data_IF_695991702834
#
_entry.id   IF_695991702834
#
_cell.length_a   1.000
_cell.length_b   1.000
_cell.length_c   1.000
_cell.angle_alpha   90.00
_cell.angle_beta   90.00
_cell.angle_gamma   90.00
#
_symmetry.space_group_name_H-M   'P 1'
#
loop_
_entity.id
_entity.type
_entity.pdbx_description
1 polymer ?
#
# COMPACT_ATOMS: atom_id res chain seq x y z
N UNK A 1 -4.85 31.41 -28.18
CA UNK A 1 -3.73 31.93 -26.66
C UNK A 1 -3.43 30.11 -26.72
N UNK A 2 -2.84 29.27 -27.45
CA UNK A 2 -2.14 28.30 -27.23
C UNK A 2 -1.27 28.50 -25.76
N UNK A 3 -1.75 28.35 -24.53
CA UNK A 3 -0.97 28.12 -23.66
C UNK A 3 -0.10 26.82 -23.72
N UNK A 4 0.94 26.52 -23.88
CA UNK A 4 1.90 25.26 -24.05
C UNK A 4 2.10 25.29 -22.62
N UNK A 5 1.60 23.89 -22.29
CA UNK A 5 1.51 23.27 -20.83
C UNK A 5 2.66 22.82 -20.70
N UNK A 6 4.00 23.72 -20.87
CA UNK A 6 5.47 23.23 -20.34
C UNK A 6 5.11 22.08 -19.70
N UNK A 7 5.47 20.61 -19.90
CA UNK A 7 5.40 19.57 -18.84
C UNK A 7 6.34 19.39 -18.25
N UNK A 8 6.33 20.23 -16.70
CA UNK A 8 8.14 19.97 -15.96
C UNK A 8 8.59 18.39 -15.77
N UNK A 9 9.62 18.74 -16.18
CA UNK A 9 10.32 17.44 -16.07
C UNK A 9 11.52 17.23 -15.15
N UNK A 10 12.38 16.40 -14.66
CA UNK A 10 13.04 15.95 -13.69
C UNK A 10 14.29 16.96 -13.55
N UNK A 11 14.72 17.03 -14.71
CA UNK A 11 15.79 17.98 -14.77
C UNK A 11 15.51 19.59 -14.24
N UNK A 12 13.87 19.72 -15.11
CA UNK A 12 13.77 20.95 -13.78
C UNK A 12 14.08 21.39 -12.48
N UNK A 13 13.67 20.09 -12.10
CA UNK A 13 13.85 20.35 -10.47
C UNK A 13 14.78 20.56 -9.94
N UNK A 14 15.95 20.75 -10.55
CA UNK A 14 17.68 20.85 -10.12
C UNK A 14 18.06 19.42 -9.18
N UNK A 15 18.09 18.30 -10.25
CA UNK A 15 18.50 17.28 -9.61
C UNK A 15 19.81 17.43 -10.74
N UNK A 16 20.87 16.77 -9.81
CA UNK A 16 22.47 16.70 -10.53
C UNK A 16 22.60 15.63 -11.42
N UNK A 17 23.54 15.43 -12.43
CA UNK A 17 23.48 14.01 -13.27
C UNK A 17 23.40 12.95 -12.70
N UNK A 18 23.55 12.62 -11.20
CA UNK A 18 23.72 11.45 -11.05
C UNK A 18 22.50 10.80 -10.43
N UNK A 19 21.98 11.93 -9.85
CA UNK A 19 20.58 12.06 -9.47
C UNK A 19 19.52 11.37 -10.30
N UNK A 20 19.83 12.46 -11.70
CA UNK A 20 19.14 12.32 -12.89
C UNK A 20 18.89 10.72 -13.50
N UNK A 21 20.43 9.85 -13.67
CA UNK A 21 20.59 8.76 -14.09
C UNK A 21 20.28 7.84 -13.31
N UNK A 22 19.76 8.06 -12.07
CA UNK A 22 18.80 7.34 -11.06
C UNK A 22 17.67 7.06 -11.40
N UNK A 23 17.07 8.17 -11.69
CA UNK A 23 15.87 8.69 -11.97
C UNK A 23 15.22 7.48 -13.48
N UNK A 24 16.48 8.12 -14.38
CA UNK A 24 16.14 7.06 -15.74
C UNK A 24 16.27 5.87 -15.70
N UNK A 25 16.84 5.34 -14.98
CA UNK A 25 17.49 4.37 -14.97
C UNK A 25 16.06 3.11 -14.09
N UNK A 26 15.35 3.85 -13.28
CA UNK A 26 13.63 3.58 -12.97
C UNK A 26 13.16 3.65 -13.69
N UNK A 27 13.20 4.44 -14.66
CA UNK A 27 11.74 4.84 -15.76
C UNK A 27 10.93 5.38 -15.33
N UNK A 28 11.37 6.55 -14.68
CA UNK A 28 10.64 8.06 -14.06
C UNK A 28 10.82 9.12 -14.79
N UNK A 29 9.48 9.10 -15.86
CA UNK A 29 9.81 9.81 -17.36
C UNK A 29 9.51 11.29 -16.75
N UNK A 30 8.07 11.41 -15.76
CA UNK A 30 7.25 12.61 -15.64
C UNK A 30 7.35 12.73 -14.07
N UNK A 31 7.64 13.90 -13.53
CA UNK A 31 7.38 13.99 -11.83
C UNK A 31 6.29 14.08 -11.75
N UNK A 32 5.69 13.40 -10.29
CA UNK A 32 4.35 13.63 -9.82
C UNK A 32 4.59 15.02 -9.15
N UNK A 33 2.54 15.38 -9.19
CA UNK A 33 2.48 16.95 -8.38
C UNK A 33 3.41 16.99 -7.26
N UNK A 34 3.83 15.69 -6.34
CA UNK A 34 4.59 16.42 -5.24
C UNK A 34 5.80 16.15 -5.20
N UNK A 35 6.39 15.04 -6.50
CA UNK A 35 7.68 15.43 -6.56
C UNK A 35 7.97 16.90 -6.78
N UNK A 36 7.14 17.42 -7.73
CA UNK A 36 7.81 18.92 -8.23
C UNK A 36 7.41 20.29 -7.16
N UNK A 37 6.69 19.86 -6.02
CA UNK A 37 6.80 20.90 -4.74
C UNK A 37 7.52 20.55 -4.18
N UNK A 38 8.04 19.31 -3.31
CA UNK A 38 8.94 18.81 -2.65
C UNK A 38 10.31 18.80 -3.03
N UNK A 39 10.83 18.76 -3.96
CA UNK A 39 12.28 18.22 -4.59
C UNK A 39 13.23 19.62 -4.46
N UNK A 40 12.40 20.68 -5.33
CA UNK A 40 13.08 22.17 -5.42
C UNK A 40 13.44 22.70 -4.43
N UNK A 41 12.46 22.60 -3.23
CA UNK A 41 12.38 22.80 -1.41
C UNK A 41 13.08 22.39 -0.63
N UNK A 42 13.48 20.83 -1.13
CA UNK A 42 14.25 20.15 -0.02
C UNK A 42 15.75 20.15 -0.99
N UNK A 43 15.73 20.87 -2.08
CA UNK A 43 17.21 20.78 -2.46
C UNK A 43 17.88 22.55 -2.34
N UNK A 44 17.31 23.71 -2.22
CA UNK A 44 17.46 24.69 -1.90
C UNK A 44 17.26 25.33 -0.73
N UNK A 45 16.14 24.94 -0.01
CA UNK A 45 15.61 25.78 1.38
C UNK A 45 16.30 24.77 2.44
N UNK A 46 15.77 25.38 3.45
CA UNK A 46 16.21 24.95 4.63
C UNK A 46 14.89 24.48 6.03
N UNK A 47 14.05 25.45 5.32
CA UNK A 47 12.97 25.08 6.66
C UNK A 47 12.64 23.80 6.60
N UNK A 48 11.74 23.38 7.58
CA UNK A 48 11.23 22.19 7.99
C UNK A 48 9.76 21.86 6.92
N UNK A 49 9.69 20.93 6.52
CA UNK A 49 8.44 20.55 5.47
C UNK A 49 6.97 19.54 5.83
N UNK A 50 6.52 20.17 5.98
CA UNK A 50 4.94 19.07 5.99
C UNK A 50 4.41 19.16 4.65
N UNK A 51 4.36 17.63 4.16
CA UNK A 51 4.32 17.30 2.63
C UNK A 51 2.51 16.66 2.85
N UNK A 52 1.43 17.12 2.36
CA UNK A 52 0.55 15.96 2.30
C UNK A 52 0.20 15.54 0.92
N UNK A 53 0.22 14.02 0.55
CA UNK A 53 -0.02 13.35 -0.32
C UNK A 53 -0.57 12.07 0.12
N UNK A 54 -1.03 11.46 -0.75
CA UNK A 54 -1.48 10.50 -0.92
C UNK A 54 -0.77 8.82 -1.01
N UNK A 55 -1.18 8.04 -0.44
CA UNK A 55 -0.01 6.44 -0.59
C UNK A 55 0.16 6.24 -1.98
N UNK A 56 0.79 5.89 -2.60
CA UNK A 56 1.60 5.69 -4.31
C UNK A 56 1.84 7.07 -5.05
N UNK A 57 1.67 8.02 -4.76
CA UNK A 57 2.03 9.43 -5.30
C UNK A 57 3.59 9.56 -5.79
N UNK A 58 4.24 8.43 -5.34
CA UNK A 58 6.48 8.76 -5.29
C UNK A 58 6.62 9.99 -4.11
N UNK A 59 5.92 10.04 -3.20
CA UNK A 59 6.44 10.45 -1.73
C UNK A 59 7.97 9.77 -1.73
N UNK A 60 8.35 8.95 -1.76
CA UNK A 60 9.78 8.08 -1.47
C UNK A 60 10.57 8.67 -2.24
N UNK A 61 10.32 9.14 -3.53
CA UNK A 61 11.22 9.74 -4.40
C UNK A 61 11.35 11.21 -4.27
N UNK A 62 10.22 12.01 -3.38
CA UNK A 62 10.01 13.23 -3.35
C UNK A 62 10.79 13.37 -2.43
N UNK A 63 11.37 13.01 -0.72
CA UNK A 63 11.97 13.42 -0.48
C UNK A 63 13.49 12.38 -0.55
N UNK A 64 13.63 11.82 -1.03
CA UNK A 64 14.61 10.12 -1.49
C UNK A 64 16.12 11.12 -2.26
N UNK A 65 15.78 11.44 -3.32
CA UNK A 65 16.42 12.04 -4.34
C UNK A 65 17.01 13.22 -4.01
N UNK A 66 16.45 14.24 -3.06
CA UNK A 66 17.24 15.52 -3.00
C UNK A 66 17.94 14.88 -1.71
N UNK A 67 17.83 14.27 -0.54
CA UNK A 67 18.72 13.79 0.31
C UNK A 67 19.90 12.96 -0.24
N UNK A 68 19.36 12.00 -1.02
CA UNK A 68 20.84 11.22 -1.44
C UNK A 68 21.47 12.12 -2.10
N UNK A 69 21.20 13.00 -3.26
CA UNK A 69 22.02 14.16 -3.26
C UNK A 69 22.49 15.29 -2.74
N UNK A 70 22.05 15.57 -1.59
CA UNK A 70 22.73 16.53 -0.21
C UNK A 70 24.06 15.83 -0.06
N UNK A 71 23.71 14.74 0.57
CA UNK A 71 24.70 13.57 1.38
C UNK A 71 26.01 13.16 0.33
N UNK A 72 27.01 14.13 0.42
CA UNK A 72 27.91 14.30 -0.51
C UNK A 72 29.44 13.89 0.30
N UNK A 73 29.49 13.54 1.60
CA UNK A 73 30.42 13.13 2.73
C UNK A 73 30.16 11.84 3.09
N UNK A 74 31.27 10.82 2.58
CA UNK A 74 31.54 9.85 3.68
C UNK A 74 31.72 9.65 5.14
N UNK A 75 30.70 10.16 5.56
CA UNK A 75 31.42 10.37 7.53
C UNK A 75 31.43 8.93 8.39
N UNK A 76 30.93 8.02 8.35
CA UNK A 76 30.45 7.25 9.01
C UNK A 76 29.54 7.00 9.81
N UNK A 77 28.89 8.40 9.48
CA UNK A 77 27.80 8.74 10.61
C UNK A 77 26.60 8.62 10.01
N UNK A 78 25.54 8.75 11.05
CA UNK A 78 24.16 8.58 10.08
C UNK A 78 23.76 10.21 10.06
N UNK A 79 23.24 10.50 8.81
CA UNK A 79 22.88 11.96 8.14
C UNK A 79 21.15 11.77 7.87
N UNK A 80 21.13 10.86 7.73
CA UNK A 80 19.29 10.54 7.61
C UNK A 80 18.63 9.81 8.53
N UNK A 81 17.89 10.10 8.90
CA UNK A 81 16.86 9.06 9.39
C UNK A 81 15.13 9.20 8.84
N UNK A 82 14.94 8.15 8.28
CA UNK A 82 13.28 7.70 7.93
C UNK A 82 12.90 7.14 8.66
N UNK A 83 11.48 7.57 9.49
CA UNK A 83 10.64 6.72 10.23
C UNK A 83 9.42 5.90 9.78
N UNK A 84 9.60 4.90 9.59
CA UNK A 84 8.08 4.03 8.81
C UNK A 84 7.53 3.33 10.22
N UNK A 85 5.52 3.19 9.37
CA UNK A 85 5.40 2.40 10.65
C UNK A 85 5.47 1.49 10.61
N UNK A 86 5.47 0.78 9.90
CA UNK A 86 5.36 -0.60 9.97
C UNK A 86 7.00 -1.40 9.16
N UNK A 87 7.14 -2.56 9.09
CA UNK A 87 8.67 -3.16 8.69
C UNK A 87 8.67 -3.31 6.97
N UNK A 88 7.03 -3.38 6.57
CA UNK A 88 7.47 -3.61 5.12
C UNK A 88 7.45 -2.29 4.46
N UNK A 89 7.08 -0.83 5.27
CA UNK A 89 7.47 -0.38 4.50
C UNK A 89 9.02 0.16 4.59
N UNK A 90 9.29 0.27 5.88
CA UNK A 90 10.82 0.27 6.19
C UNK A 90 11.60 -0.22 5.32
N UNK A 91 11.43 -1.93 5.22
CA UNK A 91 12.34 -2.42 4.05
C UNK A 91 12.15 -2.12 2.85
N UNK A 92 10.84 -1.61 2.05
CA UNK A 92 10.58 -0.94 0.58
C UNK A 92 11.29 0.38 0.61
N UNK A 93 11.15 1.49 1.81
CA UNK A 93 12.14 2.60 1.89
C UNK A 93 13.60 2.17 1.69
N UNK A 94 14.08 1.52 2.56
CA UNK A 94 15.20 0.53 2.40
C UNK A 94 15.97 0.72 0.55
N UNK A 95 15.34 -0.42 0.21
CA UNK A 95 15.61 -0.62 -1.08
C UNK A 95 15.55 0.45 -1.95
N UNK A 96 13.99 1.25 -1.68
CA UNK A 96 13.91 2.29 -3.32
C UNK A 96 15.33 3.34 -2.86
N UNK A 97 15.49 3.97 -1.68
CA UNK A 97 16.63 4.75 -1.38
C UNK A 97 17.66 4.24 -1.99
N UNK A 98 18.59 2.83 -1.85
CA UNK A 98 19.22 2.16 -2.19
C UNK A 98 19.45 2.13 -4.09
N UNK A 99 18.00 2.22 -4.90
CA UNK A 99 18.03 2.37 -5.95
C UNK A 99 18.35 3.36 -6.45
N UNK A 100 18.36 4.52 -5.97
CA UNK A 100 18.45 5.87 -6.24
C UNK A 100 19.85 6.73 -6.09
N UNK A 101 20.71 5.29 -5.82
CA UNK A 101 21.98 5.74 -5.75
C UNK A 101 22.97 5.25 -7.07
N UNK A 102 23.70 5.41 -7.56
CA UNK A 102 24.66 5.67 -8.98
C UNK A 102 25.61 4.41 -8.49
N UNK A 103 25.83 4.25 -7.37
CA UNK A 103 26.80 3.45 -6.41
C UNK A 103 26.91 2.81 -5.24
N UNK A 104 27.57 2.52 -4.38
CA UNK A 104 27.54 2.27 -3.40
C UNK A 104 27.32 3.29 -2.12
N UNK A 105 27.31 4.51 -2.62
CA UNK A 105 26.98 5.74 -1.36
C UNK A 105 25.75 7.09 -1.96
N UNK A 106 25.31 7.38 -0.84
CA UNK A 106 24.96 6.60 0.46
C UNK A 106 24.54 5.79 0.49
N UNK A 107 25.28 4.87 1.81
CA UNK A 107 24.42 3.95 2.38
C UNK A 107 23.04 3.42 3.08
N UNK A 108 22.41 2.94 2.56
CA UNK A 108 21.16 2.76 3.43
C UNK A 108 21.24 1.65 4.49
N UNK A 109 21.02 1.60 5.46
CA UNK A 109 20.44 0.53 6.27
C UNK A 109 19.13 0.14 6.43
N UNK A 110 19.02 -0.42 7.34
CA UNK A 110 17.17 -0.85 7.54
C UNK A 110 17.22 -1.70 8.84
N UNK A 111 16.48 -1.17 10.06
CA UNK A 111 16.20 -1.10 11.05
C UNK A 111 14.58 -1.33 11.61
N UNK A 112 14.25 -2.61 11.67
CA UNK A 112 12.95 -2.90 12.30
C UNK A 112 12.65 -4.47 13.32
N UNK A 113 11.69 -4.06 14.31
CA UNK A 113 11.81 -5.44 14.56
C UNK A 113 11.13 -6.91 14.06
N UNK A 114 11.63 -7.91 15.47
CA UNK A 114 11.81 -9.06 14.30
C UNK A 114 12.40 -9.40 14.02
N UNK A 115 13.82 -8.76 12.64
CA UNK A 115 15.02 -8.95 12.29
C UNK A 115 16.34 -9.39 13.46
N UNK A 116 17.06 -10.09 12.95
CA UNK A 116 18.00 -10.14 13.90
C UNK A 116 19.28 -9.01 14.24
N UNK A 117 18.64 -8.72 15.50
CA UNK A 117 19.62 -7.77 16.41
C UNK A 117 20.99 -7.23 15.86
N UNK A 118 21.59 -8.83 16.08
CA UNK A 118 23.15 -8.76 15.80
C UNK A 118 23.39 -8.50 14.37
N UNK A 119 22.58 -8.94 12.71
CA UNK A 119 23.01 -8.32 12.38
C UNK A 119 22.90 -6.96 11.81
N UNK A 120 21.66 -6.06 12.09
CA UNK A 120 21.52 -5.46 12.14
C UNK A 120 22.75 -4.24 13.29
N UNK A 121 23.24 -4.73 14.64
CA UNK A 121 24.18 -3.61 14.80
C UNK A 121 25.50 -4.19 13.95
N UNK A 122 25.47 -5.23 13.02
CA UNK A 122 26.98 -5.36 11.87
C UNK A 122 27.23 -4.59 10.97
N UNK A 123 25.64 -4.07 10.41
CA UNK A 123 25.66 -3.03 9.17
C UNK A 123 25.42 -1.92 9.98
N UNK A 124 25.04 -1.22 11.03
CA UNK A 124 25.00 -0.23 11.34
C UNK A 124 26.88 0.19 12.22
N UNK A 125 27.67 -1.23 12.33
CA UNK A 125 29.47 -0.78 12.60
C UNK A 125 30.04 -0.78 11.04
N UNK A 126 29.44 -0.72 10.17
CA UNK A 126 30.16 -1.06 8.74
C UNK A 126 29.99 0.54 8.17
N UNK A 127 29.20 1.27 8.94
CA UNK A 127 28.65 2.68 8.59
C UNK A 127 27.44 2.73 6.98
N UNK A 128 26.89 3.23 7.71
CA UNK A 128 25.61 4.35 6.89
C UNK A 128 25.71 5.88 6.95
N UNK A 129 25.30 5.85 6.15
CA UNK A 129 24.63 7.76 5.82
C UNK A 129 23.15 7.76 5.84
N UNK A 130 22.58 6.65 5.96
CA UNK A 130 20.92 6.83 5.84
C UNK A 130 20.30 5.72 6.89
N UNK A 131 19.57 5.81 7.87
CA UNK A 131 18.52 4.81 8.34
C UNK A 131 17.38 4.42 8.11
N UNK A 132 16.88 3.89 7.87
CA UNK A 132 15.40 3.43 7.74
C UNK A 132 14.93 2.63 8.54
N UNK A 133 13.76 3.07 9.50
CA UNK A 133 13.57 2.08 10.54
C UNK A 133 11.99 2.19 11.27
N UNK A 134 11.55 1.48 11.67
CA UNK A 134 10.31 1.40 12.92
C UNK A 134 10.51 2.17 14.13
N UNK A 135 10.30 2.93 14.53
CA UNK A 135 9.92 3.54 16.42
C UNK A 135 10.72 2.79 16.75
N UNK A 136 9.77 1.74 17.24
CA UNK A 136 10.43 0.58 18.36
C UNK A 136 11.50 0.05 18.75
N UNK A 137 12.09 0.02 17.30
CA UNK A 137 13.40 -0.67 16.95
C UNK A 137 14.30 0.36 16.98
N UNK A 138 14.21 1.91 16.14
CA UNK A 138 15.01 2.74 16.41
C UNK A 138 15.38 3.41 17.72
N UNK A 139 14.16 3.20 19.02
CA UNK A 139 14.33 3.66 19.97
C UNK A 139 15.53 2.05 20.60
N UNK A 140 15.14 0.99 20.48
CA UNK A 140 15.88 0.04 21.09
C UNK A 140 17.38 -0.17 20.73
N UNK A 141 17.47 0.63 19.35
CA UNK A 141 19.51 1.21 18.88
C UNK A 141 19.93 2.21 19.81
N UNK A 142 19.19 2.80 20.08
CA UNK A 142 19.28 4.57 20.67
C UNK A 142 19.84 3.96 22.14
N UNK A 143 18.82 3.58 23.11
CA UNK A 143 18.48 2.94 24.39
C UNK A 143 19.96 2.18 24.83
N UNK A 144 20.33 0.81 23.42
CA UNK A 144 21.56 0.10 23.72
C UNK A 144 22.76 0.94 22.73
N UNK A 145 22.51 2.08 22.66
CA UNK A 145 24.36 3.12 22.48
C UNK A 145 24.55 2.38 21.21
N UNK A 146 23.68 1.53 20.12
CA UNK A 146 24.26 1.04 18.73
C UNK A 146 23.95 1.61 17.87
N UNK A 147 23.09 2.96 17.43
CA UNK A 147 22.64 4.11 17.03
C UNK A 147 22.72 5.40 18.02
N UNK A 148 23.66 6.04 16.50
CA UNK A 148 23.53 7.85 17.26
C UNK A 148 23.07 8.99 16.27
N UNK A 149 22.38 9.16 16.70
CA UNK A 149 21.23 10.63 15.60
C UNK A 149 21.51 11.77 16.04
N UNK A 150 22.82 12.22 17.06
CA UNK A 150 23.49 13.42 17.44
C UNK A 150 24.16 14.10 16.03
N UNK A 151 24.33 13.79 14.97
CA UNK A 151 24.61 14.37 13.84
C UNK A 151 24.19 14.16 12.37
N UNK A 152 22.95 14.09 12.48
CA UNK A 152 21.62 13.59 11.52
C UNK A 152 21.47 15.06 10.97
N UNK A 153 21.41 15.02 9.54
CA UNK A 153 20.72 16.39 9.17
C UNK A 153 19.07 16.68 8.42
N UNK A 154 18.70 15.35 8.43
CA UNK A 154 17.17 14.93 8.30
C UNK A 154 16.65 14.13 8.72
N UNK A 155 15.55 14.23 9.57
CA UNK A 155 14.65 13.89 10.24
C UNK A 155 13.13 13.45 9.51
N UNK A 156 12.97 12.69 9.04
CA UNK A 156 12.02 12.31 8.35
C UNK A 156 10.89 11.73 8.66
N UNK A 157 9.35 11.46 8.68
CA UNK A 157 8.28 11.20 9.25
C UNK A 157 7.87 10.75 8.06
N UNK A 158 7.08 9.37 6.79
CA UNK A 158 6.71 8.73 6.43
C UNK A 158 5.30 7.91 7.11
N UNK A 159 4.36 8.64 5.71
CA UNK A 159 3.11 7.90 6.65
C UNK A 159 2.99 8.35 8.33
N UNK A 160 3.01 9.75 8.32
CA UNK A 160 2.67 10.42 10.09
C UNK A 160 1.54 9.55 10.72
N UNK A 161 0.75 10.03 9.65
CA UNK A 161 -1.42 9.75 10.23
C UNK A 161 -1.07 8.39 10.61
N UNK A 162 -0.08 7.23 9.69
CA UNK A 162 -0.34 5.81 10.23
C UNK A 162 0.47 5.57 11.75
N UNK A 163 1.17 6.11 11.30
CA UNK A 163 2.35 6.29 13.09
C UNK A 163 1.44 6.65 13.92
N UNK A 164 0.33 7.87 14.13
CA UNK A 164 -0.50 8.31 15.14
C UNK A 164 -1.25 7.11 15.58
N UNK A 165 -1.83 6.22 14.59
CA UNK A 165 -2.93 5.50 14.81
C UNK A 165 -2.39 4.41 15.41
N UNK A 166 -1.34 4.00 14.66
CA UNK A 166 -0.34 3.00 15.18
C UNK A 166 0.05 3.16 17.36
N UNK A 167 -0.52 4.35 17.27
CA UNK A 167 0.19 4.40 18.46
C UNK A 167 1.77 5.04 18.82
N UNK A 168 2.44 5.00 18.19
CA UNK A 168 3.81 5.38 17.88
C UNK A 168 4.20 7.05 18.45
N UNK A 169 3.05 7.93 18.70
CA UNK A 169 3.48 9.39 19.22
C UNK A 169 4.76 9.39 20.04
N UNK A 170 4.18 8.45 21.25
CA UNK A 170 5.39 8.86 22.41
C UNK A 170 6.60 7.99 22.38
N UNK A 171 6.81 7.22 21.08
CA UNK A 171 8.29 6.18 20.83
C UNK A 171 8.52 7.86 19.82
N UNK A 172 8.59 8.47 18.95
CA UNK A 172 8.95 9.34 18.02
C UNK A 172 9.07 10.24 19.01
N UNK A 173 8.59 10.89 19.96
CA UNK A 173 8.95 11.81 20.81
C UNK A 173 10.23 11.68 21.41
N UNK A 174 10.67 10.85 21.70
CA UNK A 174 11.41 9.78 22.42
C UNK A 174 12.55 10.24 21.38
N UNK A 175 12.33 9.63 20.33
CA UNK A 175 13.74 9.54 19.71
C UNK A 175 13.80 10.78 18.71
N UNK A 176 13.13 11.82 18.87
CA UNK A 176 13.40 13.16 18.76
C UNK A 176 14.12 13.80 19.57
N UNK A 177 14.12 13.25 20.67
CA UNK A 177 14.95 14.03 22.07
C UNK A 177 16.57 14.13 22.06
N UNK A 178 16.49 12.71 21.22
CA UNK A 178 18.14 11.99 20.88
C UNK A 178 18.97 12.38 19.10
N UNK A 179 17.55 13.26 18.73
CA UNK A 179 18.23 13.82 17.53
C UNK A 179 19.60 15.03 17.80
N UNK A 180 19.83 15.17 16.59
CA UNK A 180 20.63 16.81 16.32
C UNK A 180 19.14 17.67 16.54
N UNK A 181 18.91 18.81 16.80
CA UNK A 181 18.21 20.01 17.53
C UNK A 181 18.01 20.74 15.91
N UNK A 182 19.12 20.73 15.28
CA UNK A 182 19.19 21.17 14.16
C UNK A 182 18.92 20.60 12.80
N UNK A 183 18.95 19.46 13.05
CA UNK A 183 18.07 18.84 12.12
C UNK A 183 16.59 18.83 11.21
N UNK A 184 16.56 19.28 9.72
CA UNK A 184 15.60 19.50 9.08
C UNK A 184 14.54 18.41 9.26
N UNK A 185 13.34 18.88 8.96
CA UNK A 185 12.19 17.65 9.99
C UNK A 185 11.40 17.59 8.73
N UNK A 186 11.10 16.72 8.07
CA UNK A 186 10.13 16.47 7.14
C UNK A 186 9.35 15.78 7.23
N UNK A 187 7.96 15.89 7.36
CA UNK A 187 6.63 15.27 7.61
C UNK A 187 5.82 14.79 6.25
N UNK A 188 5.58 13.54 5.89
CA UNK A 188 4.95 13.17 4.46
C UNK A 188 3.55 11.99 5.24
N UNK A 189 2.59 13.09 4.90
CA UNK A 189 1.36 12.43 5.15
C UNK A 189 0.10 12.12 4.41
N UNK A 190 -0.91 11.18 4.38
CA UNK A 190 -2.02 11.68 3.38
C UNK A 190 -3.16 12.05 3.98
N UNK A 191 -2.91 12.26 5.38
CA UNK A 191 -4.41 13.45 6.25
C UNK A 191 -3.42 14.50 7.18
N UNK A 192 -3.97 15.18 7.60
CA UNK A 192 -3.78 15.44 8.69
C UNK A 192 -4.00 16.05 9.77
N UNK A 193 -4.39 15.26 10.64
CA UNK A 193 -5.26 15.19 11.61
C UNK A 193 -4.54 16.13 12.87
N UNK A 194 -5.66 16.77 13.86
CA UNK A 194 -4.99 17.83 14.76
C UNK A 194 -3.72 17.32 15.64
N UNK A 195 -4.08 15.78 16.27
CA UNK A 195 -2.59 15.02 16.76
C UNK A 195 -1.12 15.24 15.87
N UNK A 196 -1.31 15.08 14.41
CA UNK A 196 0.03 15.06 13.92
C UNK A 196 0.39 16.95 13.69
N UNK A 197 -0.22 17.69 13.77
CA UNK A 197 -0.21 19.30 13.59
C UNK A 197 0.39 19.44 14.63
N UNK A 198 0.26 18.80 15.72
CA UNK A 198 0.52 18.89 16.96
C UNK A 198 1.82 18.85 17.13
N UNK A 199 2.39 17.04 16.72
CA UNK A 199 3.67 17.25 16.44
C UNK A 199 4.47 18.08 15.77
N UNK A 200 3.79 18.55 14.91
CA UNK A 200 4.84 19.23 13.66
C UNK A 200 4.75 20.77 14.82
N UNK A 201 3.51 21.16 15.39
CA UNK A 201 3.89 22.19 16.05
C UNK A 201 5.12 22.35 17.35
N UNK A 202 4.92 21.26 18.20
CA UNK A 202 6.09 20.79 19.26
C UNK A 202 7.27 20.75 18.30
N UNK A 203 7.58 20.04 17.88
CA UNK A 203 8.83 19.63 17.00
C UNK A 203 9.58 20.90 16.14
N UNK A 204 9.22 21.34 15.06
CA UNK A 204 8.91 21.61 13.90
C UNK A 204 9.37 23.24 13.89
N UNK A 205 9.03 23.72 15.03
CA UNK A 205 9.01 25.32 14.93
C UNK A 205 8.31 26.13 13.95
N UNK A 206 9.26 26.36 12.74
CA UNK A 206 8.86 26.90 11.49
C UNK A 206 8.82 25.97 10.11
N UNK A 207 8.01 25.94 9.34
CA UNK A 207 7.79 24.75 8.43
C UNK A 207 7.05 25.24 7.34
N UNK A 208 7.01 25.09 6.26
CA UNK A 208 6.51 25.06 5.14
C UNK A 208 5.42 23.77 4.96
N UNK A 209 4.10 24.23 4.44
CA UNK A 209 3.28 23.42 4.06
C UNK A 209 3.09 23.20 2.71
N UNK A 210 3.07 22.09 1.73
CA UNK A 210 2.61 21.54 0.51
C UNK A 210 1.44 20.61 0.27
N UNK A 211 0.61 21.02 -0.30
CA UNK A 211 -0.26 20.27 -0.69
C UNK A 211 -0.36 19.78 -2.33
N UNK A 212 -0.85 18.35 -2.72
CA UNK A 212 -1.26 18.32 -3.88
C UNK A 212 -2.74 18.82 -4.46
N UNK A 213 -2.43 20.20 -4.93
CA UNK A 213 -3.84 20.74 -4.94
C UNK A 213 -4.99 19.61 -6.10
N UNK A 214 -4.63 18.62 -6.62
CA UNK A 214 -5.55 17.68 -7.26
C UNK A 214 -6.60 16.53 -6.51
N UNK A 215 -5.35 16.25 -5.31
CA UNK A 215 -6.02 15.74 -4.74
C UNK A 215 -7.16 15.13 -4.11
N UNK A 216 -7.87 16.31 -3.47
CA UNK A 216 -9.32 16.34 -3.57
C UNK A 216 -10.62 16.45 -4.69
N UNK A 217 -10.06 16.30 -5.97
CA UNK A 217 -11.07 16.83 -6.88
C UNK A 217 -11.40 15.12 -7.99
N UNK A 218 -10.39 14.52 -7.82
CA UNK A 218 -10.14 12.92 -8.56
C UNK A 218 -10.91 12.08 -8.00
N UNK A 219 -12.36 11.89 -8.44
CA UNK A 219 -12.66 10.57 -7.92
C UNK A 219 -12.11 9.52 -7.66
N UNK A 220 -12.28 8.64 -6.47
CA UNK A 220 -11.21 7.57 -6.78
C UNK A 220 -12.01 6.61 -7.87
N UNK A 221 -11.32 5.67 -8.87
CA UNK A 221 -11.54 4.95 -10.19
C UNK A 221 -12.07 3.56 -9.05
N UNK A 222 -12.67 3.21 -8.12
CA UNK A 222 -13.58 2.14 -7.41
C UNK A 222 -14.78 2.30 -7.30
N UNK A 223 -15.69 1.20 -7.78
CA UNK A 223 -16.83 0.61 -7.57
C UNK A 223 -17.01 0.23 -6.00
N UNK A 224 -17.62 1.32 -5.28
CA UNK A 224 -18.13 1.03 -3.95
C UNK A 224 -19.11 0.74 -3.62
N UNK A 225 -19.61 -0.66 -3.04
CA UNK A 225 -20.58 -1.34 -2.59
C UNK A 225 -20.90 -1.24 -1.14
N UNK A 226 -22.02 -1.74 -0.57
CA UNK A 226 -22.33 -2.52 0.90
C UNK A 226 -23.44 -3.64 0.41
N UNK A 227 -23.16 -4.43 1.36
CA UNK A 227 -24.39 -5.94 1.22
C UNK A 227 -24.98 -5.81 3.04
N UNK A 228 -25.85 -5.98 2.67
CA UNK A 228 -27.03 -5.92 3.95
C UNK A 228 -26.92 -7.38 4.16
N UNK A 229 -26.04 -7.97 4.96
CA UNK A 229 -25.42 -9.70 5.65
C UNK A 229 -25.60 -10.44 7.15
N UNK A 230 -25.91 -11.45 6.93
CA UNK A 230 -25.74 -12.02 8.26
C UNK A 230 -24.64 -12.29 8.92
N UNK A 231 -24.39 -12.38 9.97
CA UNK A 231 -22.84 -12.55 10.72
C UNK A 231 -22.88 -14.40 9.95
N UNK A 232 -23.84 -15.06 9.59
CA UNK A 232 -23.69 -16.44 9.71
C UNK A 232 -23.44 -16.61 8.09
N UNK A 233 -23.93 -15.52 7.29
CA UNK A 233 -23.95 -15.87 5.31
C UNK A 233 -22.59 -15.05 4.65
N UNK A 234 -21.79 -14.27 5.57
CA UNK A 234 -20.65 -13.50 5.37
C UNK A 234 -19.77 -14.48 4.72
N UNK A 235 -19.30 -15.56 4.85
CA UNK A 235 -18.74 -16.40 4.37
C UNK A 235 -19.03 -16.81 2.96
N UNK A 236 -20.42 -17.35 2.98
CA UNK A 236 -21.47 -17.59 1.74
C UNK A 236 -21.17 -16.44 1.01
N UNK A 237 -21.62 -15.00 0.82
CA UNK A 237 -21.17 -13.75 0.46
C UNK A 237 -19.90 -13.33 0.04
N UNK A 238 -18.65 -13.63 0.85
CA UNK A 238 -17.06 -13.80 0.22
C UNK A 238 -17.11 -14.89 -1.10
N UNK A 239 -17.95 -16.20 -0.93
CA UNK A 239 -17.63 -16.76 -1.92
C UNK A 239 -18.06 -16.79 -3.25
N UNK A 240 -19.48 -15.74 -3.11
CA UNK A 240 -19.95 -15.57 -4.11
C UNK A 240 -19.28 -14.14 -4.87
N UNK A 241 -18.54 -13.63 -3.99
CA UNK A 241 -17.91 -12.51 -4.62
C UNK A 241 -16.80 -13.02 -5.57
N UNK A 242 -15.76 -14.24 -4.80
CA UNK A 242 -15.19 -14.50 -5.23
C UNK A 242 -15.63 -15.58 -6.72
N UNK A 243 -16.60 -15.99 -6.74
CA UNK A 243 -17.18 -16.80 -7.88
C UNK A 243 -17.65 -15.86 -8.69
N UNK A 244 -18.41 -14.92 -8.73
CA UNK A 244 -18.24 -13.98 -9.89
C UNK A 244 -17.12 -13.36 -10.71
N UNK A 245 -15.99 -13.26 -9.43
CA UNK A 245 -14.86 -12.09 -10.76
C UNK A 245 -14.04 -13.60 -11.06
N UNK A 246 -13.91 -13.86 -11.91
CA UNK A 246 -12.50 -14.70 -12.87
C UNK A 246 -11.14 -14.20 -12.46
N UNK A 247 -11.13 -12.60 -12.67
CA UNK A 247 -9.86 -12.31 -11.92
C UNK A 247 -9.52 -12.00 -10.72
N UNK A 248 -10.97 -12.04 -9.54
CA UNK A 248 -10.64 -11.99 -8.71
C UNK A 248 -9.36 -12.04 -7.93
N UNK A 249 -8.60 -11.11 -7.85
CA UNK A 249 -7.17 -10.71 -6.60
C UNK A 249 -7.41 -9.61 -6.11
N UNK A 250 -7.57 -10.25 -4.69
CA UNK A 250 -8.10 -9.34 -3.57
C UNK A 250 -7.71 -9.27 -2.34
N UNK A 251 -8.10 -8.42 -1.02
CA UNK A 251 -7.62 -8.28 -0.11
C UNK A 251 -8.97 -8.12 0.93
N UNK A 252 -9.09 -8.99 1.50
CA UNK A 252 -10.37 -9.10 2.92
C UNK A 252 -10.22 -9.00 3.96
N UNK A 253 -10.33 -7.86 4.01
CA UNK A 253 -10.47 -7.33 5.75
C UNK A 253 -10.96 -7.57 6.69
N UNK A 254 -10.41 -8.06 7.70
CA UNK A 254 -11.24 -8.45 9.07
C UNK A 254 -10.91 -7.82 10.27
N UNK A 255 -11.90 -7.62 11.83
CA UNK A 255 -11.34 -7.03 12.34
C UNK A 255 -10.09 -7.92 13.58
N UNK A 256 -10.60 -9.02 13.59
CA UNK A 256 -9.59 -9.79 14.13
C UNK A 256 -8.74 -10.52 13.84
N UNK A 257 -7.90 -11.60 14.59
CA UNK A 257 -6.86 -11.89 13.94
C UNK A 257 -7.09 -13.44 14.29
N UNK A 258 -8.30 -13.88 14.53
CA UNK A 258 -9.13 -14.89 14.37
C UNK A 258 -9.77 -15.21 13.82
N UNK A 259 -10.49 -13.80 13.51
CA UNK A 259 -11.72 -14.00 11.94
C UNK A 259 -10.62 -13.96 11.05
N UNK A 260 -9.50 -13.98 10.54
CA UNK A 260 -8.81 -14.09 9.05
C UNK A 260 -8.46 -15.18 9.70
N UNK A 261 -8.14 -15.89 10.78
CA UNK A 261 -7.82 -17.28 10.56
C UNK A 261 -9.02 -18.23 10.01
N UNK A 262 -10.10 -17.90 11.10
CA UNK A 262 -11.67 -18.23 10.50
C UNK A 262 -12.26 -18.24 9.18
N UNK A 263 -11.69 -17.27 8.57
CA UNK A 263 -12.27 -17.09 7.07
C UNK A 263 -11.34 -17.58 5.89
N UNK A 264 -9.76 -17.61 6.40
CA UNK A 264 -8.75 -18.22 5.71
C UNK A 264 -9.51 -20.41 5.43
N UNK A 265 -9.84 -20.69 7.18
CA UNK A 265 -10.03 -22.10 7.06
C UNK A 265 -11.24 -22.55 6.17
N UNK A 266 -12.11 -21.65 6.24
CA UNK A 266 -13.71 -21.56 5.57
C UNK A 266 -13.61 -21.32 4.29
N UNK A 267 -12.30 -20.77 3.92
CA UNK A 267 -12.24 -20.62 2.32
C UNK A 267 -11.46 -21.98 1.89
N UNK A 268 -10.71 -22.30 2.29
CA UNK A 268 -9.56 -23.81 2.18
C UNK A 268 -10.78 -24.58 2.12
N UNK A 269 -11.70 -24.77 3.10
CA UNK A 269 -12.56 -26.01 3.12
C UNK A 269 -13.68 -25.83 1.82
N UNK A 270 -13.90 -24.63 1.30
CA UNK A 270 -14.75 -25.11 -0.14
C UNK A 270 -13.82 -24.99 -1.29
N UNK A 271 -11.98 -24.92 -1.10
CA UNK A 271 -11.54 -25.28 -2.39
C UNK A 271 -10.40 -23.72 -3.05
N UNK A 272 -10.94 -22.62 -1.61
CA UNK A 272 -10.10 -21.39 -2.59
C UNK A 272 -8.99 -21.10 -1.68
N UNK A 273 -7.74 -21.78 -2.30
CA UNK A 273 -6.63 -21.04 -2.30
C UNK A 273 -6.61 -19.84 -1.22
N UNK A 274 -6.13 -19.53 0.27
CA UNK A 274 -6.06 -18.07 0.87
C UNK A 274 -5.04 -17.88 1.76
N UNK A 275 -4.33 -17.08 2.02
CA UNK A 275 -3.22 -16.67 3.01
C UNK A 275 -3.83 -15.82 4.17
N UNK A 276 -3.79 -16.10 5.76
CA UNK A 276 -3.82 -14.97 6.53
C UNK A 276 -2.76 -14.53 6.64
N UNK A 277 -2.92 -13.14 6.96
CA UNK A 277 -2.20 -11.66 7.92
C UNK A 277 -2.38 -11.26 8.93
N UNK A 278 -1.37 -11.70 10.35
CA UNK A 278 -2.05 -10.90 10.97
C UNK A 278 -0.70 -11.14 12.30
N UNK A 279 -1.00 -9.80 13.39
CA UNK A 279 -0.08 -9.62 13.87
C UNK A 279 1.04 -10.94 14.58
N UNK A 280 0.11 -12.35 15.07
CA UNK A 280 0.76 -13.45 15.94
C UNK A 280 1.78 -14.36 14.25
N UNK A 281 1.40 -13.89 12.97
CA UNK A 281 2.22 -14.71 11.92
C UNK A 281 4.07 -14.23 12.37
N UNK A 282 4.60 -15.00 12.68
CA UNK A 282 6.46 -14.94 12.70
C UNK A 282 6.63 -14.13 11.22
N UNK A 283 7.47 -13.50 11.32
CA UNK A 283 8.15 -12.98 10.03
C UNK A 283 8.56 -13.23 9.20
N UNK A 284 8.85 -14.33 9.07
CA UNK A 284 9.59 -15.32 7.84
C UNK A 284 8.48 -16.05 7.47
N UNK A 285 7.56 -16.16 8.14
CA UNK A 285 5.86 -16.81 7.35
C UNK A 285 5.08 -15.89 6.64
N UNK A 286 5.41 -14.22 7.34
CA UNK A 286 5.00 -12.99 6.81
C UNK A 286 5.25 -13.05 5.28
N UNK A 287 6.85 -12.84 5.66
CA UNK A 287 7.27 -12.38 4.01
C UNK A 287 6.76 -13.60 2.99
N UNK A 288 6.82 -14.67 3.22
CA UNK A 288 6.38 -15.71 2.05
C UNK A 288 5.23 -15.24 1.53
N UNK A 289 4.12 -15.32 2.44
CA UNK A 289 2.79 -15.15 2.53
C UNK A 289 2.87 -14.09 1.83
N UNK A 290 3.13 -12.81 1.67
CA UNK A 290 3.39 -11.66 1.00
C UNK A 290 4.31 -11.90 -0.37
N UNK A 291 5.55 -13.15 -0.16
CA UNK A 291 5.71 -12.99 -1.94
C UNK A 291 4.90 -14.10 -2.30
N UNK A 292 3.88 -14.91 -1.87
CA UNK A 292 2.88 -16.14 -2.62
C UNK A 292 1.91 -14.99 -3.08
N UNK A 293 1.43 -14.27 -2.70
CA UNK A 293 0.60 -13.33 -2.75
C UNK A 293 0.93 -12.14 -4.15
N UNK A 294 1.86 -11.55 -3.50
CA UNK A 294 2.63 -10.70 -4.71
C UNK A 294 2.38 -11.56 -6.48
N UNK A 295 2.98 -12.69 -6.16
CA UNK A 295 3.55 -13.83 -7.13
C UNK A 295 1.70 -13.93 -7.83
N UNK A 296 1.30 -14.07 -7.31
CA UNK A 296 0.05 -14.36 -7.61
C UNK A 296 -0.47 -15.76 -7.30
N UNK A 297 0.44 -16.67 -6.94
CA UNK A 297 0.47 -18.30 -6.06
C UNK A 297 -0.99 -18.26 -5.40
N UNK A 298 -1.22 -17.26 -4.54
CA UNK A 298 -2.22 -17.08 -3.60
C UNK A 298 -2.99 -15.79 -4.06
N UNK A 299 -4.30 -16.09 -4.49
CA UNK A 299 -5.30 -14.16 -5.14
C UNK A 299 -6.28 -14.09 -3.83
N UNK A 300 -6.09 -14.31 -2.40
CA UNK A 300 -7.11 -14.47 -1.56
C UNK A 300 -6.20 -13.85 -0.79
N UNK A 301 -6.03 -12.66 0.05
CA UNK A 301 -4.96 -12.42 1.52
C UNK A 301 -6.23 -11.70 2.22
N UNK A 302 -6.50 -12.52 3.38
CA UNK A 302 -7.41 -12.12 4.25
C UNK A 302 -6.39 -11.60 5.42
N UNK A 303 -6.64 -10.46 5.61
CA UNK A 303 -5.58 -9.37 6.67
C UNK A 303 -6.59 -8.79 7.79
N UNK A 304 -5.86 -8.60 8.75
CA UNK A 304 -6.49 -7.13 9.93
C UNK A 304 -5.78 -6.15 9.40
N UNK A 305 -5.93 -4.67 9.49
CA UNK A 305 -5.74 -3.31 9.08
C UNK A 305 -4.26 -3.18 9.48
N UNK A 306 -3.89 -3.61 10.97
CA UNK A 306 -2.77 -3.18 11.22
C UNK A 306 -1.72 -4.14 10.25
N UNK A 307 -2.29 -5.48 9.97
CA UNK A 307 -1.25 -6.33 9.25
C UNK A 307 -0.84 -6.18 7.62
N UNK A 308 -1.83 -5.86 7.45
CA UNK A 308 -2.55 -4.86 5.94
C UNK A 308 -1.83 -3.72 5.44
N UNK A 309 -1.77 -2.84 7.05
CA UNK A 309 -1.01 -1.34 6.67
C UNK A 309 0.55 -1.68 6.23
N UNK A 310 1.43 -0.58 5.30
CA UNK A 310 2.55 -0.84 4.88
C UNK A 310 2.51 -2.04 3.95
N UNK A 311 1.54 -2.48 3.20
CA UNK A 311 2.18 -3.27 1.92
C UNK A 311 2.04 -2.99 0.98
N UNK A 312 2.93 -2.99 -0.07
CA UNK A 312 2.81 -2.26 -0.93
C UNK A 312 2.72 -3.84 -1.96
N UNK A 313 0.71 -3.85 -2.39
CA UNK A 313 0.26 -4.70 -3.15
C UNK A 313 -0.29 -3.59 -3.64
N UNK A 314 -0.31 -3.81 -5.42
CA UNK A 314 -1.18 -2.82 -6.29
C UNK A 314 -1.61 -3.57 -7.62
N UNK A 315 -2.47 -3.12 -7.85
CA UNK A 315 -3.04 -4.05 -9.21
C UNK A 315 -3.89 -5.06 -8.23
N UNK A 316 -4.71 -4.90 -7.16
CA UNK A 316 -6.19 -5.39 -6.65
C UNK A 316 -6.77 -5.12 -7.57
N UNK A 317 -7.33 -6.36 -7.78
CA UNK A 317 -9.13 -5.92 -8.73
C UNK A 317 -10.30 -5.68 -7.15
N UNK A 318 -10.46 -6.46 -6.20
CA UNK A 318 -11.54 -6.64 -5.02
C UNK A 318 -10.95 -6.05 -4.02
N UNK A 319 -11.56 -5.20 -3.12
CA UNK A 319 -11.16 -4.91 -1.40
C UNK A 319 -12.89 -5.36 -1.17
N UNK A 320 -13.00 -6.32 0.06
CA UNK A 320 -13.40 -7.02 1.01
C UNK A 320 -13.57 -6.60 2.15
N UNK A 321 -14.53 -5.78 2.44
CA UNK A 321 -14.24 -5.29 4.19
C UNK A 321 -15.48 -6.88 5.08
N UNK A 322 -14.89 -7.45 5.21
CA UNK A 322 -15.88 -8.40 5.81
C UNK A 322 -16.43 -8.18 7.24
N UNK A 323 -16.05 -6.85 7.61
CA UNK A 323 -16.86 -6.30 8.66
C UNK A 323 -16.51 -4.61 8.09
N UNK A 324 -17.83 -4.01 8.87
CA UNK A 324 -18.08 -2.51 8.75
C UNK A 324 -16.59 -1.98 9.63
N UNK A 325 -16.02 -0.79 8.24
CA UNK A 325 -14.44 -0.23 9.17
C UNK A 325 -15.35 0.56 10.57
N UNK A 326 -14.20 0.67 11.55
CA UNK A 326 -14.91 1.61 12.35
C UNK A 326 -14.98 2.87 11.85
N UNK A 327 -14.09 3.73 11.36
CA UNK A 327 -14.38 4.83 10.95
C UNK A 327 -13.91 5.16 9.45
N UNK A 328 -14.15 6.38 9.17
CA UNK A 328 -14.07 7.03 7.41
C UNK A 328 -12.64 6.66 6.75
N UNK A 329 -11.10 6.81 7.55
CA UNK A 329 -10.74 7.26 7.32
C UNK A 329 -10.14 5.22 7.08
N UNK A 330 -10.22 4.63 7.99
CA UNK A 330 -9.98 3.36 7.93
C UNK A 330 -10.40 2.80 6.52
N UNK A 331 -11.75 3.45 6.11
CA UNK A 331 -12.04 2.76 4.85
C UNK A 331 -11.27 3.04 4.07
N UNK A 332 -11.14 4.72 3.99
CA UNK A 332 -10.47 4.72 2.54
C UNK A 332 -8.87 4.07 2.43
N UNK A 333 -8.31 4.02 3.58
CA UNK A 333 -7.38 3.27 3.33
C UNK A 333 -7.34 1.65 3.44
N UNK A 334 -8.09 1.08 3.42
CA UNK A 334 -8.46 -0.21 2.90
C UNK A 334 -8.73 -0.18 1.25
N UNK A 335 -9.64 0.68 1.37
CA UNK A 335 -10.30 0.78 -0.71
C UNK A 335 -9.02 1.36 -1.13
N UNK A 336 -8.27 1.88 -0.55
CA UNK A 336 -7.10 2.87 -1.58
C UNK A 336 -6.04 1.60 -1.91
N UNK A 337 -6.14 0.57 -1.64
CA UNK A 337 -5.22 -0.80 -1.91
C UNK A 337 -6.14 -1.72 -3.55
N UNK A 338 -6.87 -0.63 -4.27
CA UNK A 338 -7.65 -1.27 -5.56
C UNK A 338 -7.68 0.21 -6.01
N UNK A 339 -7.87 -0.08 -7.45
CA UNK A 339 -8.11 1.76 -8.02
C UNK A 339 -7.20 2.01 -8.29
N UNK A 340 -5.76 1.96 -8.11
CA UNK A 340 -4.46 2.25 -8.36
C UNK A 340 -3.71 2.88 -9.75
N UNK A 341 -2.99 4.03 -10.00
CA UNK A 341 -2.56 4.29 -11.19
C UNK A 341 -3.65 4.20 -12.70
N UNK A 342 -4.54 4.44 -12.67
CA UNK A 342 -5.75 4.67 -13.65
C UNK A 342 -6.36 3.16 -13.53
N UNK A 343 -6.18 1.90 -12.81
CA UNK A 343 -6.95 0.93 -13.21
C UNK A 343 -8.25 1.30 -11.90
N UNK A 344 -9.21 0.55 -12.81
CA UNK A 344 -10.57 0.77 -11.91
C UNK A 344 -10.49 -0.77 -10.82
N UNK A 345 -11.13 -0.20 -9.25
CA UNK A 345 -11.48 -1.57 -8.66
C UNK A 345 -12.84 -1.76 -7.77
N UNK A 346 -12.99 -2.52 -7.44
CA UNK A 346 -14.07 -2.80 -6.56
C UNK A 346 -14.01 -3.13 -4.97
N UNK A 347 -15.11 -2.27 -4.46
CA UNK A 347 -14.62 -2.24 -3.16
C UNK A 347 -16.20 -2.55 -2.46
N UNK A 348 -16.30 -3.82 -1.87
CA UNK A 348 -17.44 -4.32 -0.72
C UNK A 348 -17.29 -4.51 0.17
N UNK A 349 -18.68 -3.74 0.95
CA UNK A 349 -18.36 -3.97 2.60
C UNK A 349 -19.79 -4.75 2.88
N UNK A 350 -19.57 -5.71 3.88
CA UNK A 350 -20.55 -6.28 4.22
C UNK A 350 -20.94 -5.66 6.15
N UNK A 351 -22.67 -5.26 6.04
CA UNK A 351 -23.16 -4.63 7.26
C UNK A 351 -23.79 -5.26 7.90
N UNK A 352 -23.99 -5.82 9.35
CA UNK A 352 -24.99 -6.43 9.77
C UNK A 352 -25.94 -5.96 9.84
N UNK A 353 -27.32 -6.54 10.05
CA UNK A 353 -28.73 -5.74 10.43
C UNK A 353 -28.49 -4.63 11.67
N UNK A 354 -27.68 -5.06 12.66
CA UNK A 354 -27.57 -4.77 13.88
C UNK A 354 -26.34 -3.20 13.99
N UNK A 355 -25.79 -2.76 12.41
CA UNK A 355 -25.23 -1.89 12.12
C UNK A 355 -25.82 -0.80 11.60
N UNK A 356 -27.63 -0.93 11.17
CA UNK A 356 -27.73 -0.49 10.43
C UNK A 356 -27.98 1.20 10.93
N UNK A 357 -28.54 1.12 11.90
CA UNK A 357 -28.02 2.70 12.76
C UNK A 357 -26.74 3.54 12.70
N UNK A 358 -25.66 3.21 12.65
CA UNK A 358 -24.16 3.60 12.21
C UNK A 358 -24.45 3.59 10.76
N UNK A 359 -24.69 3.42 9.79
CA UNK A 359 -24.32 3.12 8.82
C UNK A 359 -25.01 4.43 8.10
N UNK A 360 -25.98 5.27 7.71
CA UNK A 360 -26.37 6.02 7.32
C UNK A 360 -25.22 7.37 7.52
N UNK A 361 -24.42 7.26 8.68
CA UNK A 361 -23.50 8.49 9.23
C UNK A 361 -22.60 8.21 8.29
N UNK A 362 -22.48 6.88 8.23
CA UNK A 362 -21.15 6.17 7.90
C UNK A 362 -21.06 6.35 6.02
N UNK A 363 -22.07 6.37 5.93
CA UNK A 363 -22.16 6.25 4.10
C UNK A 363 -22.27 7.60 3.67
N UNK A 364 -22.92 8.83 4.42
CA UNK A 364 -22.60 10.18 4.09
C UNK A 364 -21.32 10.35 4.51
N UNK A 365 -20.24 10.05 5.39
CA UNK A 365 -18.55 10.23 5.75
C UNK A 365 -18.57 9.78 4.58
N UNK A 366 -18.40 8.91 3.80
CA UNK A 366 -17.47 8.11 3.01
C UNK A 366 -17.59 8.54 1.74
N UNK A 367 -19.41 8.69 1.23
CA UNK A 367 -19.43 9.83 0.35
C UNK A 367 -18.79 11.21 -0.10
N UNK A 368 -18.45 11.81 1.39
CA UNK A 368 -18.26 13.06 0.86
C UNK A 368 -16.24 13.00 0.62
N UNK A 369 -15.74 11.61 1.41
CA UNK A 369 -14.15 11.89 1.57
C UNK A 369 -13.80 11.13 0.11
N UNK A 370 -14.63 9.97 -0.24
CA UNK A 370 -14.42 9.48 -1.52
C UNK A 370 -14.59 10.47 -2.94
N UNK A 371 -15.67 11.15 -2.55
CA UNK A 371 -16.62 11.85 -3.31
C UNK A 371 -17.32 10.61 -4.91
N UNK A 372 -17.58 9.46 -4.49
CA UNK A 372 -17.79 8.53 -4.98
C UNK A 372 -19.35 8.05 -4.31
N UNK A 373 -20.07 7.59 -4.99
CA UNK A 373 -21.58 6.47 -4.69
C UNK A 373 -20.73 5.61 -4.02
N UNK A 374 -21.67 5.16 -2.91
CA UNK A 374 -21.38 4.05 -2.09
C UNK A 374 -22.87 3.98 -1.69
N UNK A 375 -23.57 2.48 -2.16
CA UNK A 375 -24.45 1.84 -2.40
C UNK A 375 -24.92 0.67 -1.89
N UNK A 376 -25.87 0.53 -1.23
CA UNK A 376 -26.62 -1.22 -1.34
C UNK A 376 -26.36 -1.56 -2.64
N UNK A 377 -26.36 -2.57 -2.57
CA UNK A 377 -26.17 -3.41 -3.22
C UNK A 377 -26.30 -4.99 -2.78
N UNK A 378 -27.76 -5.55 -3.94
CA UNK A 378 -28.89 -7.06 -3.58
C UNK A 378 -27.20 -8.14 -3.62
N UNK A 379 -27.39 -8.84 -2.72
CA UNK A 379 -26.30 -9.94 -2.55
C UNK A 379 -26.94 -10.79 -3.52
N UNK A 380 -26.30 -11.06 -4.60
CA UNK A 380 -26.41 -11.73 -6.00
C UNK A 380 -27.19 -12.99 -5.85
N UNK A 381 -27.56 -13.85 -5.81
CA UNK A 381 -28.46 -15.31 -5.66
C UNK A 381 -27.24 -16.31 -6.08
N UNK A 382 -27.97 -18.18 -5.87
CA UNK A 382 -27.21 -18.84 -6.16
C UNK A 382 -26.86 -18.81 -7.54
N UNK A 383 -28.17 -18.73 -7.83
CA UNK A 383 -28.34 -19.24 -9.68
C UNK A 383 -28.09 -18.00 -10.60
N UNK A 384 -27.62 -16.81 -9.92
CA UNK A 384 -26.86 -15.81 -10.62
C UNK A 384 -25.58 -16.47 -10.85
N UNK A 385 -24.89 -16.38 -9.81
CA UNK A 385 -23.09 -17.11 -9.45
C UNK A 385 -23.47 -18.64 -10.33
N UNK A 386 -23.95 -19.53 -10.28
CA UNK A 386 -24.11 -20.56 -11.35
C UNK A 386 -23.88 -20.63 -12.47
N UNK A 387 -24.85 -19.72 -12.72
CA UNK A 387 -24.87 -18.64 -14.65
C UNK A 387 -23.79 -18.27 -15.31
N UNK A 388 -23.30 -17.46 -14.48
CA UNK A 388 -21.85 -16.98 -14.76
C UNK A 388 -20.84 -17.66 -14.62
N UNK A 389 -20.73 -19.01 -13.86
CA UNK A 389 -19.39 -20.01 -13.50
C UNK A 389 -19.90 -20.75 -14.83
N UNK A 390 -21.01 -21.27 -14.99
CA UNK A 390 -21.65 -21.89 -16.54
C UNK A 390 -21.16 -21.28 -17.94
N UNK A 391 -21.44 -20.15 -18.04
CA UNK A 391 -21.50 -19.24 -19.21
C UNK A 391 -19.44 -19.15 -19.36
N UNK A 392 -18.61 -19.28 -18.06
CA UNK A 392 -17.49 -19.28 -18.16
C UNK A 392 -16.90 -20.56 -18.78
N UNK A 393 -17.44 -21.64 -18.00
CA UNK A 393 -16.66 -22.80 -18.51
C UNK A 393 -16.84 -23.17 -19.60
N UNK A 394 -18.26 -22.76 -20.05
CA UNK A 394 -18.58 -23.11 -21.52
C UNK A 394 -17.48 -22.37 -22.43
N UNK A 395 -17.13 -20.79 -22.07
CA UNK A 395 -16.38 -20.26 -23.02
C UNK A 395 -14.50 -20.58 -22.76
N UNK A 396 -14.03 -21.18 -21.64
CA UNK A 396 -12.97 -22.15 -21.02
C UNK A 396 -12.90 -23.20 -22.10
N UNK A 397 -13.98 -24.22 -22.37
CA UNK A 397 -13.87 -25.31 -23.21
C UNK A 397 -14.13 -24.55 -24.72
N UNK A 398 -14.50 -23.95 -25.62
CA UNK A 398 -14.75 -23.35 -26.68
C UNK A 398 -13.01 -22.91 -27.20
N UNK A 399 -12.51 -22.29 -25.41
CA UNK A 399 -11.14 -21.79 -26.09
C UNK A 399 -10.39 -22.48 -26.17
N UNK A 400 -10.28 -23.60 -25.20
CA UNK A 400 -9.29 -25.04 -25.78
C UNK A 400 -9.38 -25.76 -26.52
N UNK A 401 -11.06 -26.02 -27.10
CA UNK A 401 -11.23 -26.93 -28.25
C UNK A 401 -11.14 -26.17 -29.73
N UNK A 402 -10.68 -24.64 -29.67
CA UNK A 402 -9.85 -23.96 -30.45
C UNK A 402 -8.90 -24.10 -30.91
N UNK A 403 -7.91 -23.82 -29.69
CA UNK A 403 -6.63 -24.33 -29.89
C UNK A 403 -5.88 -25.37 -30.21
N UNK A 404 -6.97 -26.56 -29.50
CA UNK A 404 -5.80 -27.80 -30.20
C UNK A 404 -6.46 -27.76 -32.00
N UNK A 405 -7.49 -27.12 -32.36
CA UNK A 405 -8.04 -27.34 -33.69
C UNK A 405 -6.40 -26.27 -34.56
N UNK A 406 -6.24 -25.61 -33.77
CA UNK A 406 -5.10 -25.06 -34.86
C UNK A 406 -3.66 -25.23 -34.60
N UNK A 407 -3.13 -25.95 -33.93
CA UNK A 407 -2.05 -26.68 -33.92
C UNK A 407 -1.82 -27.89 -34.20
N UNK A 408 -3.05 -28.46 -34.88
CA UNK A 408 -3.04 -29.98 -35.72
C UNK A 408 -3.03 -29.43 -37.15
N UNK A 409 -2.23 -29.36 -37.72
CA UNK A 409 -2.58 -29.07 -39.60
C UNK A 409 -3.05 -30.36 -39.55
N UNK A 410 -3.82 -30.13 -40.30
CA UNK A 410 -4.01 -31.94 -41.60
C UNK A 410 -4.88 -32.78 -40.42
N UNK A 411 -6.20 -32.96 -40.95
CA UNK A 411 -6.99 -34.05 -41.20
C UNK A 411 -8.69 -34.21 -40.08
N UNK A 412 -9.08 -33.50 -40.85
CA UNK A 412 -10.84 -34.40 -40.33
C UNK A 412 -10.87 -33.78 -39.04
N UNK A 413 -11.02 -32.71 -38.35
CA UNK A 413 -11.77 -32.49 -36.94
C UNK A 413 -13.10 -32.50 -37.37
N UNK A 414 -13.73 -33.42 -36.89
CA UNK A 414 -15.58 -33.54 -36.77
C UNK A 414 -16.27 -31.74 -36.03
N UNK A 415 -16.88 -31.37 -36.83
CA UNK A 415 -17.62 -29.87 -36.53
C UNK A 415 -18.24 -30.27 -35.13
N UNK A 416 -17.55 -29.48 -34.52
CA UNK A 416 -17.86 -29.64 -33.21
C UNK A 416 -19.77 -29.10 -32.71
N UNK A 417 -20.55 -29.89 -32.91
CA UNK A 417 -21.75 -29.03 -33.33
C UNK A 417 -22.18 -28.43 -32.10
N UNK A 418 -22.81 -27.15 -32.00
CA UNK A 418 -23.41 -26.72 -30.94
C UNK A 418 -23.88 -27.71 -29.52
N UNK A 419 -24.82 -28.53 -30.33
CA UNK A 419 -25.26 -29.54 -29.63
C UNK A 419 -24.66 -30.60 -28.60
N UNK A 420 -23.22 -30.53 -28.94
CA UNK A 420 -21.95 -31.13 -28.11
C UNK A 420 -21.71 -30.32 -27.19
N UNK A 421 -21.55 -29.11 -26.88
CA UNK A 421 -21.23 -28.08 -26.12
C UNK A 421 -22.82 -28.43 -25.15
N UNK A 422 -23.54 -28.17 -25.16
CA UNK A 422 -24.98 -27.68 -24.59
C UNK A 422 -25.09 -29.48 -24.02
N UNK A 423 -24.94 -30.81 -24.86
CA UNK A 423 -24.78 -31.80 -23.65
C UNK A 423 -23.76 -32.08 -22.80
N UNK A 424 -22.52 -31.25 -23.15
CA UNK A 424 -21.82 -31.35 -21.91
C UNK A 424 -22.13 -30.38 -20.89
N UNK A 425 -23.10 -29.35 -21.43
CA UNK A 425 -23.17 -28.87 -20.28
C UNK A 425 -24.34 -28.71 -19.43
N UNK A 426 -24.75 -29.66 -19.85
CA UNK A 426 -26.17 -30.57 -19.31
C UNK A 426 -25.53 -32.21 -18.13
N UNK A 427 -23.82 -32.30 -18.42
CA UNK A 427 -23.84 -33.60 -17.91
C UNK A 427 -22.92 -33.03 -16.50
N UNK A 428 -22.46 -31.88 -16.56
CA UNK A 428 -22.11 -31.48 -15.27
C UNK A 428 -22.86 -30.39 -14.26
#
# INVERSE_FOLDING_TARGET
>A
MDTDDETVTFEDLGLDDDTLKAVEKKGFVTPSPIQILAIPRLLTGEANLIARARTGTGKTAAFGLPIIQNIKEKANNVQALILEPTRELAMQTCEEMKSFTSGDFPRTTVLYGGASYATQIRDLKRGCEIVVGTPGRIKDHIEKKTLDLSKIKYFILDEGDEMLDMGFIDDIREIFEHANIDARILLFSATMPAPILKIAGDFMGEYDIIEEEKVVDEALLIDQKYWMIKESDKIEGLVRIIDMAPDFYGLVFTMTKMDADRVCKELDLRGYESDALHGDIMQNQREKVLERFRSKKTRILVATDVAARGIDISGLTHVVNYSLPYDTATYVHRIGRTGRAGTTGTAITFVCPNERKKLGYFVKNVQRATKNDFKEEKIPTIKEVLSIKEARLIDELKCKLFKESTETSTKELFPVDDKFVDLAAELC
#
